data_IF_940152483861
#
_entry.id   IF_940152483861
#
_cell.length_a   1.000
_cell.length_b   1.000
_cell.length_c   1.000
_cell.angle_alpha   90.00
_cell.angle_beta   90.00
_cell.angle_gamma   90.00
#
_symmetry.space_group_name_H-M   'P 1'
#
loop_
_entity.id
_entity.type
_entity.pdbx_description
1 polymer ?
#
# COMPACT_ATOMS: atom_id res chain seq x y z
N UNK A 1 56.78 51.48 22.87
CA UNK A 1 56.61 49.67 23.67
C UNK A 1 56.17 49.44 22.50
N UNK A 2 56.78 47.87 22.07
CA UNK A 2 56.42 46.74 21.05
C UNK A 2 55.69 46.43 20.11
N UNK A 3 56.19 45.37 19.17
CA UNK A 3 55.83 45.20 18.16
C UNK A 3 55.52 43.44 17.98
N UNK A 4 54.76 43.26 16.82
CA UNK A 4 54.21 41.91 16.78
C UNK A 4 53.10 41.46 17.27
N UNK A 5 51.87 40.56 16.49
CA UNK A 5 52.15 39.41 15.49
C UNK A 5 50.76 39.40 14.93
N UNK A 6 50.76 38.33 13.43
CA UNK A 6 49.77 38.08 12.93
C UNK A 6 48.84 36.91 13.27
N UNK A 7 47.67 37.03 12.80
CA UNK A 7 46.96 35.67 12.72
C UNK A 7 46.26 35.66 11.70
N UNK A 8 45.75 34.61 10.67
CA UNK A 8 45.40 34.41 9.75
C UNK A 8 43.62 34.13 9.42
N UNK A 9 42.93 34.25 8.24
CA UNK A 9 41.75 33.88 7.10
C UNK A 9 40.97 33.18 8.41
N UNK A 10 39.43 33.72 8.06
CA UNK A 10 38.15 32.86 8.40
C UNK A 10 37.05 33.06 7.33
N UNK A 11 36.57 31.97 6.45
CA UNK A 11 35.88 32.06 5.61
C UNK A 11 34.79 32.21 5.20
N UNK A 12 33.76 32.26 4.84
CA UNK A 12 32.31 32.46 4.95
C UNK A 12 30.95 31.86 5.17
N UNK A 13 31.36 30.29 5.60
CA UNK A 13 31.26 29.31 5.89
C UNK A 13 30.30 29.08 7.36
N UNK A 14 30.78 30.22 8.21
CA UNK A 14 30.45 30.36 9.43
C UNK A 14 29.10 31.23 10.30
N UNK A 15 28.50 31.28 8.92
CA UNK A 15 27.36 32.32 9.42
C UNK A 15 26.28 31.47 8.98
N UNK A 16 26.09 30.30 8.56
CA UNK A 16 25.10 29.18 8.42
C UNK A 16 25.07 28.10 9.83
N UNK A 17 25.47 28.25 10.95
CA UNK A 17 25.29 27.56 11.32
C UNK A 17 24.99 27.77 12.99
N UNK A 18 24.17 29.44 12.79
CA UNK A 18 23.52 29.50 14.33
C UNK A 18 22.31 29.02 14.41
N UNK A 19 21.51 28.82 13.38
CA UNK A 19 20.33 28.83 13.44
C UNK A 19 19.80 26.95 13.61
N UNK A 20 20.86 26.31 13.66
CA UNK A 20 20.52 24.65 13.78
C UNK A 20 20.54 24.46 15.61
N UNK A 21 21.19 24.89 16.51
CA UNK A 21 21.32 24.54 17.54
C UNK A 21 20.40 24.54 18.78
N UNK A 22 19.18 25.00 18.13
CA UNK A 22 17.96 25.04 18.85
C UNK A 22 17.44 23.51 18.64
N UNK A 23 17.36 22.36 19.23
CA UNK A 23 16.34 21.15 19.71
C UNK A 23 17.41 20.20 19.79
N UNK A 24 16.76 19.68 21.43
CA UNK A 24 17.33 18.25 21.59
C UNK A 24 19.16 17.70 21.28
N UNK A 25 19.86 17.93 22.12
CA UNK A 25 20.89 17.42 22.83
C UNK A 25 21.56 15.91 22.70
N UNK A 26 20.47 14.77 22.91
CA UNK A 26 20.79 13.50 22.76
C UNK A 26 21.26 12.57 21.45
N UNK A 27 20.29 13.59 20.08
CA UNK A 27 20.42 12.45 19.03
C UNK A 27 21.55 12.96 18.48
N UNK A 28 21.95 14.56 18.36
CA UNK A 28 23.13 14.80 18.01
C UNK A 28 24.53 14.64 18.62
N UNK A 29 24.42 13.99 19.96
CA UNK A 29 26.11 13.13 20.24
C UNK A 29 26.27 11.97 20.17
N UNK A 30 25.33 11.11 18.94
CA UNK A 30 25.16 10.21 18.70
C UNK A 30 25.79 10.31 16.78
N UNK A 31 24.93 11.16 16.58
CA UNK A 31 25.67 11.61 15.43
C UNK A 31 27.14 12.08 15.47
N UNK A 32 27.45 12.69 16.38
CA UNK A 32 28.83 13.50 16.41
C UNK A 32 29.85 11.82 16.35
N UNK A 33 29.52 10.96 17.52
CA UNK A 33 30.48 10.05 17.12
C UNK A 33 30.37 8.96 16.18
N UNK A 34 29.38 8.78 15.63
CA UNK A 34 29.49 8.53 13.65
C UNK A 34 30.16 8.70 13.48
N UNK A 35 29.96 10.47 13.07
CA UNK A 35 31.18 11.13 11.92
C UNK A 35 32.82 11.14 12.09
N UNK A 36 32.64 10.51 13.22
CA UNK A 36 34.68 10.42 13.64
C UNK A 36 34.60 9.22 13.34
N UNK A 37 34.08 8.36 13.73
CA UNK A 37 34.29 7.06 12.61
C UNK A 37 34.75 7.14 10.82
N UNK A 38 33.40 7.83 10.24
CA UNK A 38 33.61 7.68 9.16
C UNK A 38 34.77 8.50 8.67
N UNK A 39 35.52 9.48 9.01
CA UNK A 39 36.57 9.86 8.60
C UNK A 39 37.84 9.09 9.00
N UNK A 40 38.18 7.77 9.11
CA UNK A 40 39.18 7.14 9.63
C UNK A 40 38.85 5.83 8.55
N UNK A 41 37.86 5.75 7.90
CA UNK A 41 37.71 4.95 6.84
C UNK A 41 37.90 5.52 5.45
N UNK A 42 37.85 6.31 5.01
CA UNK A 42 38.18 6.99 3.60
C UNK A 42 39.45 7.11 3.29
N UNK A 43 40.20 6.73 4.77
CA UNK A 43 41.66 7.05 4.53
C UNK A 43 42.32 5.35 4.15
N UNK A 44 41.74 4.50 4.22
CA UNK A 44 42.37 3.07 3.44
C UNK A 44 41.99 2.36 1.74
N UNK A 45 41.91 3.18 0.75
CA UNK A 45 41.66 3.10 -0.67
C UNK A 45 41.89 3.94 -1.36
N UNK A 46 43.73 4.12 -1.60
CA UNK A 46 44.35 5.01 -2.93
C UNK A 46 44.75 3.51 -3.72
N UNK A 47 43.97 3.53 -4.64
CA UNK A 47 44.29 2.99 -6.21
C UNK A 47 44.76 3.97 -7.06
N UNK A 48 45.93 4.00 -7.12
CA UNK A 48 46.18 5.25 -8.63
C UNK A 48 45.37 4.94 -9.80
N UNK A 49 44.58 6.23 -9.60
CA UNK A 49 43.99 6.10 -11.06
C UNK A 49 45.31 6.07 -12.40
N UNK A 50 44.34 5.71 -13.23
CA UNK A 50 45.03 5.13 -14.89
C UNK A 50 44.86 6.65 -15.74
N UNK A 51 45.53 7.11 -16.39
CA UNK A 51 45.41 8.28 -17.24
C UNK A 51 44.72 8.78 -18.08
N UNK A 52 44.03 9.99 -18.15
CA UNK A 52 42.60 10.40 -18.81
C UNK A 52 43.20 10.51 -20.42
N UNK A 53 42.26 9.92 -20.90
CA UNK A 53 42.49 10.23 -22.58
C UNK A 53 41.46 11.01 -22.88
N UNK A 54 41.70 12.09 -22.99
CA UNK A 54 41.12 13.56 -23.62
C UNK A 54 40.66 13.30 -25.07
N UNK A 55 39.23 13.61 -25.12
CA UNK A 55 38.49 14.92 -25.98
C UNK A 55 37.33 15.18 -25.59
N UNK A 56 37.04 16.52 -25.81
CA UNK A 56 35.33 16.72 -26.24
C UNK A 56 35.00 17.21 -25.07
N UNK A 57 35.12 18.71 -24.72
CA UNK A 57 33.95 19.65 -24.57
C UNK A 57 32.64 19.20 -25.24
N UNK A 58 31.27 19.33 -24.82
CA UNK A 58 30.20 18.73 -25.31
C UNK A 58 29.63 17.68 -24.33
N UNK A 59 28.97 17.63 -23.45
CA UNK A 59 27.94 18.19 -23.38
C UNK A 59 27.56 18.36 -21.59
N UNK A 60 26.57 19.36 -21.34
CA UNK A 60 26.53 19.91 -20.42
C UNK A 60 25.16 19.60 -20.27
N UNK A 61 24.10 18.82 -20.43
CA UNK A 61 22.73 18.17 -20.60
C UNK A 61 22.68 16.69 -19.99
N UNK A 62 23.03 15.98 -19.44
CA UNK A 62 22.62 14.51 -18.75
C UNK A 62 23.20 14.07 -17.45
N UNK A 63 22.82 14.60 -16.57
CA UNK A 63 22.58 13.87 -15.39
C UNK A 63 21.76 14.25 -14.40
N UNK A 64 20.29 14.19 -14.86
CA UNK A 64 19.24 13.88 -13.66
C UNK A 64 19.07 12.18 -13.74
N UNK A 65 19.51 11.18 -13.33
CA UNK A 65 19.81 10.07 -13.57
C UNK A 65 18.69 9.50 -12.79
N UNK A 66 17.31 9.10 -13.37
CA UNK A 66 16.63 7.91 -13.05
C UNK A 66 16.26 7.11 -11.66
N UNK A 67 16.64 7.82 -10.91
CA UNK A 67 16.46 7.24 -8.98
C UNK A 67 15.27 6.86 -9.26
N UNK A 68 14.14 6.53 -9.46
CA UNK A 68 13.04 6.23 -9.22
C UNK A 68 12.48 4.68 -9.94
N UNK A 69 13.53 4.10 -10.72
CA UNK A 69 13.37 2.78 -11.10
C UNK A 69 13.32 2.16 -10.17
N UNK A 70 12.72 0.75 -9.95
CA UNK A 70 13.09 -0.15 -9.25
C UNK A 70 14.62 -1.27 -9.82
N UNK A 71 15.34 -2.00 -8.66
CA UNK A 71 16.33 -2.46 -9.17
C UNK A 71 16.07 -4.30 -9.81
N UNK A 72 16.90 -4.48 -10.67
CA UNK A 72 16.81 -5.79 -11.39
C UNK A 72 17.33 -6.55 -10.24
N UNK A 73 16.05 -7.84 -9.99
CA UNK A 73 16.61 -8.87 -8.92
C UNK A 73 16.22 -10.32 -9.00
N UNK A 74 16.51 -11.19 -8.78
CA UNK A 74 15.83 -12.42 -8.60
C UNK A 74 14.35 -12.54 -8.37
N UNK A 75 13.08 -13.33 -9.11
CA UNK A 75 11.77 -13.03 -9.07
C UNK A 75 11.61 -13.08 -7.11
N UNK A 76 12.27 -13.93 -6.70
CA UNK A 76 11.98 -14.40 -5.08
C UNK A 76 12.53 -12.78 -4.44
N UNK A 77 12.86 -12.52 -4.49
CA UNK A 77 13.37 -10.94 -3.85
C UNK A 77 12.33 -9.78 -4.66
N UNK A 78 11.24 -9.68 -5.58
CA UNK A 78 10.59 -8.88 -6.01
C UNK A 78 9.27 -8.76 -4.56
N UNK A 79 9.14 -7.62 -4.50
CA UNK A 79 8.15 -7.21 -3.86
C UNK A 79 6.64 -7.54 -3.95
N UNK A 80 5.92 -7.85 -3.31
CA UNK A 80 3.72 -8.00 -3.88
C UNK A 80 3.92 -7.19 -5.42
N UNK A 81 3.37 -7.51 -6.32
CA UNK A 81 2.70 -6.47 -7.15
C UNK A 81 1.95 -5.35 -7.27
N UNK A 82 1.53 -5.22 -5.78
CA UNK A 82 0.86 -4.00 -5.11
C UNK A 82 1.70 -3.06 -4.57
N UNK A 83 3.07 -3.27 -4.32
CA UNK A 83 4.06 -2.40 -4.12
C UNK A 83 4.58 -1.55 -4.83
N UNK A 84 4.37 -0.11 -4.75
CA UNK A 84 5.22 0.56 -5.22
C UNK A 84 6.83 1.27 -4.47
N UNK A 85 7.85 1.40 -5.45
CA UNK A 85 9.19 1.85 -4.96
C UNK A 85 8.25 3.21 -4.29
N UNK A 86 8.84 3.65 -3.43
CA UNK A 86 8.45 5.01 -2.48
C UNK A 86 9.81 6.08 -2.58
N UNK A 87 11.27 5.20 -2.22
CA UNK A 87 12.55 5.73 -2.10
C UNK A 87 13.41 4.95 -2.32
N UNK A 88 15.03 5.62 -2.69
CA UNK A 88 15.90 4.80 -2.33
C UNK A 88 16.93 5.75 -1.87
N UNK A 89 17.66 4.83 -1.16
CA UNK A 89 19.01 5.50 -0.34
C UNK A 89 20.03 3.79 0.01
N UNK A 90 21.62 4.74 -0.28
CA UNK A 90 22.51 4.22 -0.18
C UNK A 90 22.97 3.95 1.44
N UNK A 91 23.82 2.81 1.42
CA UNK A 91 24.29 2.59 2.87
C UNK A 91 25.72 2.76 2.73
N UNK A 92 25.76 2.91 3.66
CA UNK A 92 27.66 3.11 4.32
C UNK A 92 28.04 2.25 5.86
N UNK A 93 28.46 1.43 5.84
CA UNK A 93 28.16 0.71 7.30
C UNK A 93 28.73 -0.51 7.74
N UNK A 94 28.86 -1.07 8.58
CA UNK A 94 29.40 -2.67 9.15
C UNK A 94 28.42 -3.12 9.43
N UNK A 95 28.79 -4.89 9.49
CA UNK A 95 28.24 -6.16 10.13
C UNK A 95 29.23 -6.08 11.34
N UNK A 96 28.57 -6.75 12.08
CA UNK A 96 28.84 -6.91 14.01
C UNK A 96 28.63 -8.42 13.70
N UNK A 97 29.95 -8.86 14.15
CA UNK A 97 30.20 -9.93 14.20
C UNK A 97 30.61 -10.40 15.77
N UNK A 98 30.20 -11.34 16.39
CA UNK A 98 30.81 -12.19 17.56
C UNK A 98 31.26 -13.52 17.85
N UNK A 99 32.28 -13.86 18.36
CA UNK A 99 33.42 -14.82 18.05
C UNK A 99 32.62 -15.77 19.03
N UNK A 100 31.91 -16.59 19.23
CA UNK A 100 30.83 -17.10 20.18
C UNK A 100 31.09 -18.85 19.58
N UNK A 101 30.42 -19.61 20.94
CA UNK A 101 30.29 -20.64 20.60
C UNK A 101 29.03 -21.30 19.70
N UNK A 102 29.64 -22.01 18.55
CA UNK A 102 28.69 -22.23 17.41
C UNK A 102 26.83 -22.51 18.39
N UNK A 103 25.83 -21.90 17.58
CA UNK A 103 24.30 -21.63 18.03
C UNK A 103 24.04 -23.46 17.65
N UNK A 104 24.32 -24.05 16.39
CA UNK A 104 24.09 -25.35 16.41
C UNK A 104 24.85 -26.46 17.20
N UNK A 105 26.02 -26.29 17.07
CA UNK A 105 27.42 -27.15 17.56
C UNK A 105 28.12 -26.41 18.86
N UNK A 106 27.41 -26.30 19.64
CA UNK A 106 28.24 -25.84 20.81
C UNK A 106 29.44 -25.71 21.38
N UNK A 107 30.10 -27.10 20.63
CA UNK A 107 31.41 -28.13 21.08
C UNK A 107 32.62 -26.80 19.76
N UNK A 108 31.85 -26.37 19.27
CA UNK A 108 32.91 -25.51 17.93
C UNK A 108 32.30 -23.87 18.41
N UNK A 109 33.28 -22.88 17.62
CA UNK A 109 33.28 -21.27 17.58
C UNK A 109 33.09 -21.42 16.52
N UNK A 110 31.74 -20.07 16.66
CA UNK A 110 32.08 -19.71 14.94
C UNK A 110 31.45 -17.86 15.04
N UNK A 111 31.77 -17.37 14.06
CA UNK A 111 31.29 -15.97 13.82
C UNK A 111 30.02 -15.60 13.80
N UNK A 112 29.26 -15.19 14.97
CA UNK A 112 27.56 -15.04 14.83
C UNK A 112 27.01 -13.64 14.65
N UNK A 113 26.45 -13.40 13.87
CA UNK A 113 26.26 -11.95 13.17
C UNK A 113 24.98 -11.68 14.55
N UNK A 114 25.66 -10.29 15.00
CA UNK A 114 24.85 -9.71 16.16
C UNK A 114 23.70 -8.33 15.63
N UNK A 115 24.74 -7.55 15.04
CA UNK A 115 24.17 -6.40 13.99
C UNK A 115 24.58 -5.63 13.10
N UNK A 116 24.04 -4.81 12.28
CA UNK A 116 24.28 -3.95 11.37
C UNK A 116 24.52 -2.56 12.19
N UNK A 117 25.46 -1.87 11.62
CA UNK A 117 25.31 -0.41 11.91
C UNK A 117 25.37 0.57 11.01
N UNK A 118 24.57 1.14 10.14
CA UNK A 118 24.84 2.13 8.91
C UNK A 118 24.46 3.37 8.81
N UNK A 119 25.09 4.46 8.10
CA UNK A 119 24.23 5.68 7.51
C UNK A 119 24.26 5.08 6.25
N UNK A 120 22.60 5.92 6.28
CA UNK A 120 22.03 5.79 4.96
C UNK A 120 22.01 7.43 4.48
N UNK A 121 22.24 7.34 3.09
CA UNK A 121 22.59 8.33 2.32
C UNK A 121 21.29 8.64 0.78
N UNK A 122 21.16 10.03 0.42
CA UNK A 122 20.02 10.32 -0.87
C UNK A 122 21.08 9.79 -1.95
N UNK A 123 20.12 7.99 -2.69
CA UNK A 123 21.09 7.89 -3.56
C UNK A 123 22.76 7.88 -3.49
N UNK A 124 23.35 7.97 -4.51
CA UNK A 124 24.89 7.64 -4.65
C UNK A 124 25.90 8.67 -3.76
N UNK A 125 25.28 9.74 -3.28
CA UNK A 125 25.48 11.21 -2.65
C UNK A 125 25.84 10.77 -1.20
N UNK A 126 27.42 10.56 -0.82
CA UNK A 126 27.64 10.44 0.49
C UNK A 126 27.85 11.72 1.34
N UNK A 127 27.39 12.70 0.49
CA UNK A 127 27.74 14.07 1.35
C UNK A 127 26.26 14.32 2.05
N UNK A 128 24.61 13.85 1.54
CA UNK A 128 23.20 13.87 1.95
C UNK A 128 23.03 12.54 3.11
N UNK A 129 23.60 12.57 4.13
CA UNK A 129 22.92 11.59 5.05
C UNK A 129 21.26 11.76 5.10
N UNK A 130 20.60 10.81 5.23
CA UNK A 130 19.02 10.59 4.77
C UNK A 130 18.88 9.91 6.31
N UNK A 131 19.35 9.02 6.79
CA UNK A 131 18.75 8.01 8.02
C UNK A 131 20.31 7.35 8.66
N UNK A 132 19.83 6.06 9.61
CA UNK A 132 20.50 5.17 10.19
C UNK A 132 19.86 4.06 10.12
N UNK A 133 20.73 2.76 10.04
CA UNK A 133 20.62 1.46 10.13
C UNK A 133 20.89 0.48 11.11
N UNK A 134 20.10 0.08 11.54
CA UNK A 134 20.65 -0.77 12.73
C UNK A 134 19.94 -1.86 13.17
N UNK A 135 20.15 -2.35 14.68
CA UNK A 135 19.36 -3.80 15.03
C UNK A 135 18.28 -3.56 15.37
N UNK A 136 17.20 -4.62 14.65
CA UNK A 136 16.04 -4.78 14.69
C UNK A 136 15.46 -5.54 13.52
N UNK A 137 16.20 -6.35 12.61
CA UNK A 137 16.51 -4.35 11.59
C UNK A 137 15.86 -3.48 11.68
N UNK A 138 16.31 -2.26 12.18
CA UNK A 138 15.53 -1.04 12.26
C UNK A 138 16.01 0.43 11.14
N UNK A 139 15.55 0.57 10.23
CA UNK A 139 15.68 2.51 9.52
C UNK A 139 15.26 3.23 10.15
N UNK A 140 15.71 4.27 10.16
CA UNK A 140 15.41 5.73 10.86
C UNK A 140 15.53 6.87 9.81
N UNK A 141 15.03 7.58 9.73
CA UNK A 141 15.17 8.91 9.09
C UNK A 141 15.25 9.91 9.52
N UNK A 142 15.51 10.76 9.04
CA UNK A 142 16.54 12.58 9.49
C UNK A 142 14.97 12.93 9.74
N UNK A 143 13.42 12.70 9.54
CA UNK A 143 12.51 13.11 10.11
C UNK A 143 12.05 12.82 10.77
N UNK A 144 12.48 12.13 11.75
CA UNK A 144 12.31 11.12 12.86
C UNK A 144 11.14 9.61 12.65
N UNK A 145 10.93 9.71 10.87
CA UNK A 145 10.06 8.45 10.97
C UNK A 145 10.98 7.62 11.34
N UNK A 146 10.40 6.17 11.84
CA UNK A 146 11.30 4.54 11.94
C UNK A 146 10.29 3.64 11.11
N UNK A 147 10.87 2.82 10.49
CA UNK A 147 10.64 0.81 10.20
C UNK A 147 11.15 -0.16 10.79
N UNK A 148 10.83 -0.67 11.21
CA UNK A 148 11.30 -2.33 11.48
C UNK A 148 10.77 -3.44 10.84
N UNK A 149 11.96 -4.08 10.27
CA UNK A 149 11.39 -5.21 9.46
C UNK A 149 11.68 -6.32 10.00
N UNK A 150 11.41 -7.37 8.86
CA UNK A 150 11.69 -9.09 8.87
C UNK A 150 12.33 -9.30 7.96
N UNK A 151 13.22 -10.63 7.90
CA UNK A 151 13.57 -11.22 7.10
C UNK A 151 12.65 -12.05 6.35
N UNK A 152 11.73 -11.86 4.93
CA UNK A 152 11.29 -12.74 4.62
C UNK A 152 11.63 -14.17 3.25
N UNK A 153 12.63 -12.84 2.39
CA UNK A 153 13.23 -13.79 1.43
C UNK A 153 14.69 -13.45 1.59
N UNK A 154 15.98 -13.98 0.75
CA UNK A 154 17.56 -13.88 0.80
C UNK A 154 17.66 -14.58 -0.24
N UNK A 155 18.79 -14.00 -1.45
CA UNK A 155 19.47 -14.56 -2.33
C UNK A 155 20.87 -14.46 -2.29
N UNK A 156 21.67 -15.59 -2.12
CA UNK A 156 23.26 -15.00 -2.40
C UNK A 156 23.63 -13.80 -3.18
N UNK A 157 24.42 -12.73 -2.77
CA UNK A 157 25.18 -11.87 -3.73
C UNK A 157 26.37 -12.74 -4.73
N UNK A 158 26.32 -12.20 -6.00
CA UNK A 158 27.44 -12.76 -6.84
C UNK A 158 28.79 -11.94 -6.82
N UNK A 159 28.63 -10.97 -5.67
CA UNK A 159 29.65 -10.50 -5.41
C UNK A 159 30.82 -10.80 -4.10
N UNK A 160 31.83 -11.31 -4.16
CA UNK A 160 32.34 -12.17 -3.08
C UNK A 160 32.52 -11.53 -1.77
N UNK A 161 32.49 -12.51 -0.93
CA UNK A 161 32.45 -11.92 0.62
C UNK A 161 31.71 -10.51 0.40
N UNK A 162 30.59 -10.47 -0.22
CA UNK A 162 29.15 -9.49 -0.38
C UNK A 162 28.18 -10.44 0.71
N UNK A 163 27.60 -9.85 1.64
CA UNK A 163 26.13 -10.06 2.48
C UNK A 163 25.38 -10.34 1.22
N UNK A 164 24.26 -11.46 1.74
CA UNK A 164 23.25 -11.70 0.70
C UNK A 164 22.19 -10.86 0.45
N UNK A 165 21.53 -10.36 -0.66
CA UNK A 165 20.35 -9.91 -0.94
C UNK A 165 19.19 -10.18 -0.36
N UNK A 166 18.27 -9.41 -0.29
CA UNK A 166 17.38 -9.44 0.86
C UNK A 166 15.99 -8.68 0.41
N UNK A 167 14.88 -9.45 0.68
CA UNK A 167 13.62 -8.98 0.91
C UNK A 167 12.75 -8.95 1.65
N UNK A 168 13.01 -7.59 2.85
CA UNK A 168 12.10 -7.72 3.78
C UNK A 168 10.87 -7.15 4.08
N UNK A 169 10.07 -7.60 4.73
CA UNK A 169 8.77 -7.29 5.31
C UNK A 169 8.67 -5.92 6.37
N UNK A 170 7.85 -5.04 6.44
CA UNK A 170 7.85 -4.31 7.58
C UNK A 170 7.29 -4.71 8.54
N UNK A 171 7.74 -4.84 9.99
CA UNK A 171 6.48 -4.97 11.09
C UNK A 171 5.83 -4.49 11.87
N UNK A 172 6.58 -3.42 12.22
CA UNK A 172 6.04 -1.98 12.54
C UNK A 172 6.63 -0.63 11.96
N UNK A 173 5.77 0.74 12.18
CA UNK A 173 6.33 1.93 11.71
C UNK A 173 5.99 2.95 12.89
N UNK A 174 6.81 3.86 12.86
CA UNK A 174 6.65 5.22 13.82
C UNK A 174 7.01 6.23 13.16
N UNK A 175 6.22 7.27 14.23
CA UNK A 175 6.39 8.69 13.26
C UNK A 175 6.26 9.25 12.44
N UNK A 176 5.79 10.28 11.67
CA UNK A 176 4.97 10.75 10.71
C UNK A 176 6.04 11.29 9.85
N UNK A 177 6.45 10.71 8.49
CA UNK A 177 7.62 10.48 8.04
C UNK A 177 7.90 9.50 6.46
N UNK A 178 9.19 9.54 6.20
CA UNK A 178 9.03 8.98 5.12
C UNK A 178 9.18 7.47 4.79
N UNK A 179 9.41 7.24 6.64
CA UNK A 179 9.30 5.48 6.64
C UNK A 179 7.57 5.01 7.10
N UNK A 180 6.71 6.49 7.01
CA UNK A 180 5.59 5.93 8.02
C UNK A 180 4.72 4.51 7.32
N UNK A 181 4.48 4.62 5.89
CA UNK A 181 3.89 4.05 5.02
C UNK A 181 4.46 2.90 4.74
N UNK A 182 5.57 2.28 4.66
CA UNK A 182 6.88 1.42 3.90
C UNK A 182 6.23 0.05 4.72
N UNK A 183 5.91 -0.69 4.11
CA UNK A 183 5.51 -1.89 3.82
C UNK A 183 6.45 -3.26 3.75
N UNK A 184 7.20 -2.76 2.65
CA UNK A 184 8.59 -3.40 1.95
C UNK A 184 10.24 -2.97 1.90
N UNK A 185 11.13 -3.80 2.08
CA UNK A 185 12.01 -3.26 1.99
C UNK A 185 13.39 -4.02 1.16
N UNK A 186 13.97 -3.90 -0.18
CA UNK A 186 14.76 -4.41 -0.37
C UNK A 186 16.28 -3.92 -0.22
N UNK A 187 17.00 -5.22 0.08
CA UNK A 187 18.54 -4.70 0.36
C UNK A 187 19.66 -5.55 -1.01
N UNK A 188 19.58 -4.51 -1.50
CA UNK A 188 20.90 -5.20 -3.15
C UNK A 188 22.14 -4.41 -3.09
N UNK A 189 22.97 -4.88 -3.99
CA UNK A 189 23.78 -4.24 -4.86
C UNK A 189 24.90 -4.57 -3.47
N UNK A 190 25.34 -5.43 -2.61
CA UNK A 190 26.02 -5.17 -1.90
C UNK A 190 26.88 -5.40 -2.01
N UNK A 191 28.07 -5.07 -0.97
CA UNK A 191 29.43 -5.26 -1.48
C UNK A 191 30.13 -5.75 0.00
N UNK A 192 31.39 -6.09 0.60
CA UNK A 192 31.64 -6.55 1.85
C UNK A 192 30.70 -7.33 2.62
N UNK A 193 30.83 -7.16 4.34
CA UNK A 193 30.26 -7.45 5.26
C UNK A 193 30.51 -8.83 5.94
N UNK A 194 30.63 -9.81 5.05
CA UNK A 194 30.87 -11.18 5.20
C UNK A 194 31.74 -11.88 6.80
N UNK A 195 31.22 -12.80 7.64
CA UNK A 195 31.79 -13.10 8.32
C UNK A 195 33.27 -13.21 8.63
N UNK A 196 34.32 -12.77 9.00
CA UNK A 196 35.90 -13.13 8.87
C UNK A 196 35.60 -14.34 8.82
N UNK A 197 36.99 -14.98 8.06
CA UNK A 197 37.31 -16.51 7.56
C UNK A 197 38.42 -17.15 8.94
N UNK A 198 39.15 -15.96 9.50
CA UNK A 198 39.94 -16.28 10.38
C UNK A 198 38.94 -16.61 11.66
N UNK A 199 39.41 -17.72 12.67
CA UNK A 199 38.64 -17.21 13.90
C UNK A 199 39.22 -16.80 14.91
N UNK A 200 38.43 -16.17 15.62
CA UNK A 200 38.66 -15.60 17.26
C UNK A 200 39.63 -16.31 17.81
N UNK A 201 40.63 -15.21 19.10
CA UNK A 201 41.74 -15.75 19.73
C UNK A 201 41.01 -15.52 21.22
N UNK A 202 40.23 -14.84 21.56
CA UNK A 202 39.17 -14.66 22.39
C UNK A 202 37.58 -14.95 22.63
N UNK A 203 37.22 -15.70 23.64
CA UNK A 203 35.33 -15.73 23.35
C UNK A 203 34.57 -14.04 23.65
N UNK A 204 33.88 -13.87 22.80
CA UNK A 204 33.31 -12.73 23.04
C UNK A 204 33.78 -11.77 21.69
N UNK A 205 35.59 -11.86 21.25
CA UNK A 205 35.71 -11.06 20.14
C UNK A 205 34.60 -10.30 19.39
N UNK A 206 34.74 -9.20 19.17
CA UNK A 206 33.95 -8.53 17.84
C UNK A 206 34.87 -8.36 16.57
N UNK A 207 33.94 -8.65 15.72
CA UNK A 207 34.72 -7.84 14.37
C UNK A 207 33.58 -7.24 13.67
N UNK A 208 34.28 -5.94 13.34
CA UNK A 208 33.19 -5.26 12.61
C UNK A 208 33.52 -4.82 10.74
N UNK A 209 32.60 -5.88 10.16
CA UNK A 209 33.16 -5.59 8.59
C UNK A 209 32.56 -4.97 7.85
N UNK A 210 33.25 -3.83 7.21
CA UNK A 210 32.73 -3.06 6.25
C UNK A 210 31.71 -3.75 4.98
N UNK A 211 30.49 -3.23 5.01
CA UNK A 211 29.82 -3.42 3.47
C UNK A 211 29.13 -1.64 3.36
N UNK A 212 28.85 -1.92 2.28
CA UNK A 212 27.62 -1.29 1.06
C UNK A 212 26.64 -1.92 1.04
N UNK A 213 25.64 -1.08 0.46
CA UNK A 213 24.23 -1.86 0.31
C UNK A 213 23.59 -0.97 -0.51
N UNK A 214 22.23 -0.72 -1.20
CA UNK A 214 21.45 -0.03 -2.10
C UNK A 214 19.64 -0.56 -1.05
N UNK A 215 19.67 0.36 -0.58
CA UNK A 215 18.31 0.03 0.05
C UNK A 215 17.00 0.55 -0.86
N UNK A 216 16.12 -0.05 -1.30
CA UNK A 216 14.65 0.21 -2.06
C UNK A 216 13.51 -0.08 -0.94
N UNK A 217 13.15 1.07 -1.01
CA UNK A 217 11.39 1.07 0.11
C UNK A 217 10.55 1.09 -0.41
N UNK A 218 9.84 0.36 -0.32
CA UNK A 218 8.27 -0.07 -0.89
C UNK A 218 7.12 0.71 0.12
N UNK A 219 6.32 1.06 -0.52
CA UNK A 219 4.88 1.20 0.56
C UNK A 219 3.39 0.60 -0.36
N UNK A 220 2.76 0.34 0.10
CA UNK A 220 1.59 -0.09 -0.65
C UNK A 220 1.17 0.80 -1.86
N UNK A 221 1.37 0.36 -3.39
CA UNK A 221 0.44 1.42 -4.02
C UNK A 221 -0.79 1.85 -3.69
N UNK A 222 -0.35 2.47 -3.02
CA UNK A 222 -1.96 3.34 -3.18
C UNK A 222 -2.09 3.71 -4.91
N UNK A 223 -2.50 2.93 -5.71
CA UNK A 223 -3.38 2.74 -6.49
C UNK A 223 -4.26 3.96 -6.17
N UNK A 224 -4.59 5.40 -6.70
CA UNK A 224 -5.89 6.03 -6.69
C UNK A 224 -7.26 5.17 -7.26
N UNK A 225 -7.11 4.74 -6.47
CA UNK A 225 -8.66 3.67 -6.15
C UNK A 225 -9.58 5.17 -5.79
N UNK A 226 -9.82 5.83 -6.64
CA UNK A 226 -10.93 6.80 -6.27
C UNK A 226 -11.91 6.11 -5.19
N UNK A 227 -12.94 6.75 -4.45
CA UNK A 227 -13.55 6.62 -3.38
C UNK A 227 -14.73 5.58 -3.87
N UNK A 228 -15.26 5.74 -5.26
CA UNK A 228 -16.10 4.69 -5.78
C UNK A 228 -15.49 3.54 -5.56
N UNK A 229 -14.29 3.28 -6.40
CA UNK A 229 -13.49 1.84 -6.68
C UNK A 229 -13.15 1.60 -5.27
N UNK A 230 -13.26 2.35 -3.91
CA UNK A 230 -12.51 1.69 -2.82
C UNK A 230 -14.39 1.07 -2.18
N UNK A 231 -15.35 1.90 -2.50
CA UNK A 231 -16.13 1.40 -1.87
C UNK A 231 -17.30 0.15 -2.33
N UNK A 232 -16.75 -0.05 -3.96
CA UNK A 232 -17.53 -1.15 -4.67
C UNK A 232 -16.45 -2.32 -3.72
N UNK A 233 -15.01 -2.51 -3.53
CA UNK A 233 -14.01 -3.52 -3.08
C UNK A 233 -15.15 -4.03 -1.54
N UNK A 234 -15.23 -2.73 -1.05
CA UNK A 234 -16.24 -2.66 0.65
C UNK A 234 -17.28 -3.68 0.34
N UNK A 235 -18.00 -2.80 -0.63
CA UNK A 235 -19.66 -3.75 -1.19
C UNK A 235 -19.18 -4.86 -1.64
N UNK A 236 -18.80 -5.55 -2.02
CA UNK A 236 -18.27 -6.80 -2.34
C UNK A 236 -18.01 -7.53 -1.63
N UNK A 237 -17.17 -7.36 -0.59
CA UNK A 237 -16.73 -7.91 0.97
C UNK A 237 -17.83 -7.99 1.64
N UNK A 238 -18.86 -6.91 1.84
CA UNK A 238 -19.72 -7.07 2.33
C UNK A 238 -20.89 -8.29 1.87
N UNK A 239 -21.25 -8.27 0.59
CA UNK A 239 -22.18 -9.35 0.00
C UNK A 239 -21.44 -10.34 -0.05
N UNK A 240 -19.97 -10.90 0.08
CA UNK A 240 -19.68 -12.35 0.15
C UNK A 240 -19.54 -12.78 1.99
N UNK A 241 -20.00 -11.51 2.72
CA UNK A 241 -19.76 -12.17 3.98
C UNK A 241 -21.44 -12.19 4.12
N UNK A 242 -22.30 -11.21 3.95
CA UNK A 242 -23.83 -11.44 4.10
C UNK A 242 -24.13 -13.25 3.23
N UNK A 243 -23.30 -14.14 2.61
CA UNK A 243 -24.01 -15.27 1.62
C UNK A 243 -24.91 -15.05 1.17
N UNK A 244 -25.21 -14.01 0.28
CA UNK A 244 -26.31 -13.86 -0.48
C UNK A 244 -26.18 -14.58 -1.44
N UNK A 245 -27.25 -15.20 -1.92
CA UNK A 245 -27.81 -15.62 -3.84
C UNK A 245 -27.06 -15.20 -4.53
N UNK A 246 -26.07 -15.04 -5.80
CA UNK A 246 -25.73 -14.56 -6.70
C UNK A 246 -26.76 -13.33 -7.14
N UNK A 247 -28.63 -14.26 -7.11
CA UNK A 247 -29.31 -13.48 -7.93
C UNK A 247 -29.68 -12.22 -6.71
N UNK A 248 -29.62 -12.38 -5.80
CA UNK A 248 -29.89 -11.21 -4.76
C UNK A 248 -28.76 -10.57 -4.71
N UNK A 249 -27.66 -10.67 -4.91
CA UNK A 249 -26.33 -10.05 -4.69
C UNK A 249 -26.25 -8.88 -5.40
N UNK A 250 -27.02 -8.97 -7.00
CA UNK A 250 -26.91 -7.74 -8.05
C UNK A 250 -27.95 -6.95 -7.90
N UNK A 251 -29.42 -7.16 -7.06
CA UNK A 251 -30.21 -5.99 -6.44
C UNK A 251 -29.15 -5.64 -5.58
N UNK A 252 -28.81 -5.75 -4.51
CA UNK A 252 -27.58 -4.97 -3.68
C UNK A 252 -26.83 -4.06 -4.03
N UNK A 253 -26.25 -4.56 -4.86
CA UNK A 253 -25.25 -4.01 -5.57
C UNK A 253 -25.48 -2.81 -6.61
N UNK A 254 -26.34 -2.84 -6.94
CA UNK A 254 -27.49 -1.99 -7.94
C UNK A 254 -27.94 -0.68 -7.20
N UNK A 255 -28.65 -1.37 -5.64
CA UNK A 255 -28.33 -0.07 -5.11
C UNK A 255 -27.89 0.88 -4.33
N UNK A 256 -26.96 0.49 -4.31
CA UNK A 256 -24.93 1.08 -3.53
C UNK A 256 -25.18 1.75 -5.22
N UNK A 257 -24.56 1.15 -5.81
CA UNK A 257 -24.12 1.89 -7.28
C UNK A 257 -24.83 2.99 -7.82
N UNK A 258 -26.59 2.69 -7.66
CA UNK A 258 -27.20 3.97 -7.60
C UNK A 258 -26.81 5.03 -7.19
N UNK A 259 -26.97 5.03 -5.71
CA UNK A 259 -26.59 5.50 -4.76
C UNK A 259 -24.98 6.78 -4.86
N UNK A 260 -24.18 5.81 -4.99
CA UNK A 260 -22.82 6.67 -5.19
C UNK A 260 -23.31 7.47 -6.63
N UNK A 261 -23.43 6.60 -7.92
CA UNK A 261 -23.73 7.42 -8.93
C UNK A 261 -24.30 8.96 -8.87
N UNK A 262 -25.71 8.54 -8.31
CA UNK A 262 -26.26 9.98 -8.28
C UNK A 262 -25.58 10.94 -6.78
N UNK A 263 -25.06 10.21 -5.75
CA UNK A 263 -24.27 11.63 -5.06
C UNK A 263 -23.24 12.20 -6.02
N UNK A 264 -22.47 11.44 -6.79
CA UNK A 264 -21.73 11.80 -6.95
C UNK A 264 -21.71 13.04 -8.70
N UNK A 265 -22.75 12.36 -9.23
CA UNK A 265 -23.09 12.92 -10.16
C UNK A 265 -24.42 14.41 -9.78
N UNK A 266 -24.79 14.45 -8.24
CA UNK A 266 -25.31 15.21 -7.98
C UNK A 266 -24.57 16.41 -7.72
N UNK A 267 -23.16 16.37 -7.55
CA UNK A 267 -22.26 17.89 -7.61
C UNK A 267 -21.66 18.25 -8.80
N UNK A 268 -21.02 16.99 -9.72
CA UNK A 268 -20.35 17.02 -11.16
C UNK A 268 -21.17 17.70 -12.19
N UNK A 269 -22.53 16.97 -11.71
CA UNK A 269 -24.14 17.56 -13.17
C UNK A 269 -23.42 17.36 -14.44
N UNK A 270 -22.84 16.41 -14.69
CA UNK A 270 -22.53 15.94 -15.96
C UNK A 270 -23.73 15.05 -16.72
N UNK A 271 -24.13 14.46 -15.91
CA UNK A 271 -25.14 12.97 -16.29
C UNK A 271 -26.41 13.48 -15.87
N UNK A 272 -27.61 12.38 -17.10
CA UNK A 272 -28.74 12.32 -16.29
C UNK A 272 -28.58 11.50 -14.75
N UNK A 273 -29.67 11.91 -14.08
CA UNK A 273 -29.62 11.43 -12.06
C UNK A 273 -30.47 10.13 -12.67
N UNK A 274 -30.17 9.02 -11.81
CA UNK A 274 -31.24 7.98 -11.80
C UNK A 274 -32.28 8.03 -11.46
N UNK A 275 -31.82 8.90 -10.52
CA UNK A 275 -33.31 8.97 -9.69
C UNK A 275 -33.77 10.71 -8.90
N UNK A 276 -32.10 10.79 -7.62
CA UNK A 276 -31.90 11.90 -7.25
C UNK A 276 -31.55 13.67 -8.07
N UNK A 277 -32.13 14.09 -7.60
CA UNK A 277 -32.04 15.66 -8.80
C UNK A 277 -30.68 16.43 -8.48
N UNK A 278 -29.78 16.76 -9.20
CA UNK A 278 -28.52 17.29 -9.21
C UNK A 278 -28.57 18.73 -8.53
N UNK A 279 -29.15 17.99 -7.29
CA UNK A 279 -29.03 19.59 -6.23
C UNK A 279 -28.18 19.80 -5.25
N UNK A 280 -26.78 19.22 -5.26
CA UNK A 280 -25.87 19.10 -3.88
C UNK A 280 -25.66 20.60 -3.83
N UNK A 281 -25.29 20.45 -2.33
CA UNK A 281 -24.71 22.30 -2.33
C UNK A 281 -23.21 22.59 -3.10
N UNK A 282 -23.17 23.41 -3.65
CA UNK A 282 -22.10 24.24 -3.71
C UNK A 282 -20.76 24.05 -3.22
N UNK A 283 -19.44 23.24 -3.60
CA UNK A 283 -18.74 22.92 -3.07
C UNK A 283 -18.76 21.80 -2.14
N UNK A 284 -19.73 20.93 -2.09
CA UNK A 284 -19.98 19.47 -1.64
C UNK A 284 -18.73 18.89 -2.09
N UNK A 285 -17.79 18.13 -1.46
CA UNK A 285 -16.87 16.87 -1.89
C UNK A 285 -17.71 16.25 -2.40
N UNK A 286 -17.12 15.64 -3.50
CA UNK A 286 -17.76 14.52 -4.60
C UNK A 286 -17.12 13.34 -3.80
N UNK A 287 -16.25 13.55 -3.15
CA UNK A 287 -15.11 11.83 -2.61
C UNK A 287 -16.01 11.35 -1.38
N UNK A 288 -16.27 12.96 -0.47
CA UNK A 288 -16.58 12.58 0.42
C UNK A 288 -18.55 11.51 0.50
N UNK A 289 -19.55 12.80 -0.72
CA UNK A 289 -20.75 11.89 -1.33
C UNK A 289 -20.56 10.66 -1.36
N UNK A 290 -19.59 10.38 -2.32
CA UNK A 290 -19.06 8.50 -2.56
C UNK A 290 -19.10 8.02 -1.95
N UNK A 291 -18.47 8.03 -0.87
CA UNK A 291 -18.05 7.81 0.57
C UNK A 291 -19.15 7.38 1.63
N UNK A 292 -20.14 8.13 1.36
CA UNK A 292 -20.99 8.20 2.52
C UNK A 292 -22.63 7.50 1.93
N UNK A 293 -22.76 7.52 0.56
CA UNK A 293 -23.49 7.15 -0.67
C UNK A 293 -23.78 5.78 -0.28
N UNK A 294 -22.20 5.29 0.07
CA UNK A 294 -22.00 3.57 -0.25
C UNK A 294 -22.37 3.48 1.02
N UNK A 295 -21.72 3.94 2.11
CA UNK A 295 -21.96 3.62 3.51
C UNK A 295 -23.13 3.32 3.87
N UNK A 296 -23.85 4.24 3.65
CA UNK A 296 -25.51 4.76 4.12
C UNK A 296 -26.25 3.17 3.48
N UNK A 297 -25.96 3.14 2.17
CA UNK A 297 -26.44 2.26 1.29
C UNK A 297 -26.29 0.66 1.92
N UNK A 298 -25.40 0.47 2.40
CA UNK A 298 -24.58 -0.95 2.62
C UNK A 298 -24.90 -1.06 4.54
N UNK A 299 -25.35 -0.12 4.88
CA UNK A 299 -25.48 -0.11 6.65
C UNK A 299 -26.98 -0.70 6.82
N UNK A 300 -27.70 0.04 5.30
CA UNK A 300 -29.88 -0.17 5.00
C UNK A 300 -29.59 -1.81 4.83
N UNK A 301 -28.58 -2.38 3.73
CA UNK A 301 -28.78 -3.56 3.40
C UNK A 301 -27.95 -4.39 4.01
N UNK A 302 -26.94 -4.20 5.43
CA UNK A 302 -26.14 -5.19 6.17
C UNK A 302 -25.96 -4.43 7.52
N UNK A 303 -27.32 -4.30 8.28
CA UNK A 303 -27.43 -3.30 9.50
C UNK A 303 -26.42 -4.62 10.71
N UNK A 304 -26.29 -5.64 10.46
CA UNK A 304 -25.28 -6.51 11.08
C UNK A 304 -24.06 -6.50 11.01
N UNK A 305 -23.43 -5.96 10.24
CA UNK A 305 -22.00 -5.33 9.54
C UNK A 305 -21.78 -4.47 9.75
N UNK A 306 -22.48 -3.13 10.17
CA UNK A 306 -22.49 -1.71 10.89
C UNK A 306 -20.89 -1.49 11.30
N UNK A 307 -20.56 -2.64 12.48
CA UNK A 307 -19.77 -1.63 12.99
C UNK A 307 -18.36 -1.87 12.08
N UNK A 308 -17.91 -2.78 10.96
CA UNK A 308 -17.04 -2.90 10.30
C UNK A 308 -17.02 -1.72 8.95
N UNK A 309 -18.29 -1.45 8.97
CA UNK A 309 -18.56 -0.17 8.35
C UNK A 309 -17.99 0.34 8.46
N UNK A 310 -18.40 1.13 9.46
CA UNK A 310 -17.99 2.38 10.62
C UNK A 310 -16.60 3.06 10.69
N UNK A 311 -15.59 1.52 10.62
CA UNK A 311 -14.45 1.28 10.98
C UNK A 311 -13.86 2.23 9.13
N UNK A 312 -14.71 1.31 8.08
CA UNK A 312 -13.88 1.86 6.80
C UNK A 312 -14.38 2.85 6.84
N UNK A 313 -15.27 3.62 6.80
CA UNK A 313 -15.95 4.91 6.86
C UNK A 313 -14.96 5.81 7.18
N UNK A 314 -14.69 5.50 9.01
CA UNK A 314 -13.46 6.53 9.26
C UNK A 314 -12.41 6.52 8.48
N UNK A 315 -12.21 5.75 8.12
CA UNK A 315 -10.47 5.23 7.35
C UNK A 315 -10.58 6.27 6.42
N UNK A 316 -11.62 5.58 5.47
CA UNK A 316 -11.62 7.15 3.58
C UNK A 316 -12.25 8.79 4.52
N UNK A 317 -12.81 8.79 5.30
CA UNK A 317 -13.26 10.26 5.66
C UNK A 317 -11.82 10.42 5.92
N UNK A 318 -11.11 9.78 7.39
CA UNK A 318 -9.55 10.82 7.80
C UNK A 318 -8.71 10.64 6.31
N UNK A 319 -8.84 9.66 5.44
CA UNK A 319 -7.82 10.38 4.18
C UNK A 319 -8.13 11.25 3.56
N UNK A 320 -9.43 11.99 3.42
CA UNK A 320 -10.43 12.74 2.35
C UNK A 320 -10.16 13.99 3.27
N UNK A 321 -10.05 13.85 4.66
CA UNK A 321 -9.76 15.19 5.69
C UNK A 321 -8.60 16.03 5.78
N UNK A 322 -7.35 14.80 5.13
CA UNK A 322 -6.14 14.94 5.62
C UNK A 322 -5.39 15.67 4.23
N UNK A 323 -6.27 15.20 3.22
CA UNK A 323 -6.20 15.98 1.86
C UNK A 323 -5.99 17.93 1.85
N UNK A 324 -5.93 18.42 2.54
CA UNK A 324 -6.76 19.96 3.00
C UNK A 324 -6.41 21.09 1.76
N UNK A 325 -5.53 20.55 0.66
CA UNK A 325 -5.04 21.38 -0.39
C UNK A 325 -6.27 20.83 -1.37
N UNK A 326 -6.81 19.90 -1.57
CA UNK A 326 -8.28 19.51 -2.29
C UNK A 326 -9.55 19.91 -1.96
N UNK A 327 -9.62 20.11 -0.36
CA UNK A 327 -10.87 20.06 0.04
C UNK A 327 -10.68 20.40 1.69
N UNK A 328 -11.48 21.16 1.76
CA UNK A 328 -12.19 21.59 3.63
C UNK A 328 -12.64 20.91 3.89
N UNK A 329 -13.11 21.69 5.33
CA UNK A 329 -13.77 20.38 6.31
C UNK A 329 -15.07 21.04 6.08
N UNK A 330 -15.49 22.27 5.50
CA UNK A 330 -17.12 22.10 5.16
C UNK A 330 -17.65 21.75 3.78
N UNK A 331 -16.94 21.64 2.89
CA UNK A 331 -16.70 20.57 1.70
C UNK A 331 -17.05 19.48 2.16
N UNK A 332 -16.64 18.81 3.24
CA UNK A 332 -16.37 17.34 3.22
C UNK A 332 -17.82 17.29 4.06
N UNK A 333 -17.74 17.84 5.18
CA UNK A 333 -19.22 17.59 5.64
C UNK A 333 -20.28 18.05 4.90
N UNK A 334 -20.24 19.02 4.20
CA UNK A 334 -21.39 19.29 3.08
C UNK A 334 -21.69 17.93 1.99
N UNK A 335 -20.48 17.13 1.79
CA UNK A 335 -20.38 15.85 1.15
C UNK A 335 -21.15 14.73 1.50
N UNK A 336 -20.65 14.67 2.74
CA UNK A 336 -21.01 13.87 3.78
C UNK A 336 -22.42 13.91 4.10
N UNK A 337 -23.30 15.06 4.17
CA UNK A 337 -25.00 15.44 4.50
C UNK A 337 -25.22 15.15 2.76
N UNK A 338 -24.94 15.19 1.80
CA UNK A 338 -25.61 14.99 0.35
C UNK A 338 -25.37 13.97 0.06
N UNK A 339 -24.40 13.15 0.21
CA UNK A 339 -24.51 11.39 0.10
C UNK A 339 -25.59 10.72 0.84
N UNK A 340 -25.39 11.19 2.23
CA UNK A 340 -26.43 10.63 2.88
C UNK A 340 -27.97 11.01 2.60
N UNK A 341 -28.16 12.01 2.43
CA UNK A 341 -29.46 12.09 1.45
C UNK A 341 -29.85 11.55 0.41
N UNK A 342 -29.10 11.27 -0.40
CA UNK A 342 -28.52 10.26 -1.51
C UNK A 342 -29.14 8.85 -1.24
N UNK A 343 -28.60 8.37 -0.75
CA UNK A 343 -28.28 6.98 -0.15
C UNK A 343 -29.80 6.95 0.45
N UNK A 344 -30.56 7.67 1.40
CA UNK A 344 -31.94 7.30 1.71
C UNK A 344 -32.45 7.52 0.93
N UNK A 345 -32.68 8.52 -0.43
CA UNK A 345 -33.95 8.57 -1.09
C UNK A 345 -33.45 7.03 -1.98
N UNK A 346 -32.37 6.38 -2.26
CA UNK A 346 -32.57 5.53 -3.07
C UNK A 346 -33.21 4.57 -2.34
N UNK A 347 -33.04 4.25 -1.25
CA UNK A 347 -33.29 3.37 -0.76
C UNK A 347 -34.95 3.34 -0.09
N UNK A 348 -35.28 4.40 0.17
CA UNK A 348 -36.82 4.95 0.09
C UNK A 348 -37.66 4.30 -1.51
N UNK A 349 -36.89 4.62 -2.07
CA UNK A 349 -37.39 4.26 -3.67
C UNK A 349 -37.16 2.82 -3.83
N UNK A 350 -36.10 2.01 -3.51
CA UNK A 350 -35.96 0.82 -3.62
C UNK A 350 -36.20 -0.13 -3.19
N UNK A 351 -36.40 -0.07 -1.61
CA UNK A 351 -37.16 -0.59 -0.70
C UNK A 351 -38.49 -1.12 -1.15
N UNK A 352 -39.36 -0.30 -2.01
CA UNK A 352 -40.90 -0.68 -2.25
C UNK A 352 -40.74 -1.02 -3.86
N UNK A 353 -39.46 -1.49 -4.39
CA UNK A 353 -39.74 -2.39 -5.38
C UNK A 353 -39.92 -3.75 -5.67
N UNK A 354 -40.75 -4.26 -4.48
CA UNK A 354 -41.46 -5.72 -4.91
C UNK A 354 -40.57 -6.85 -4.29
N UNK A 355 -39.14 -6.41 -4.02
CA UNK A 355 -38.30 -8.07 -3.29
C UNK A 355 -38.89 -8.54 -2.27
N UNK A 356 -39.38 -7.24 -1.55
CA UNK A 356 -40.37 -8.01 0.06
C UNK A 356 -41.49 -7.35 0.13
N UNK A 357 -42.70 -8.35 0.78
CA UNK A 357 -41.82 -9.80 1.07
C UNK A 357 -41.62 -10.47 0.10
N UNK A 358 -41.05 -11.31 0.09
CA UNK A 358 -41.01 -12.69 -0.75
C UNK A 358 -42.45 -13.18 -0.63
N UNK A 359 -42.78 -13.76 -2.34
CA UNK A 359 -43.79 -14.39 -2.96
C UNK A 359 -43.40 -15.88 -2.36
N UNK A 360 -44.34 -16.72 -1.93
CA UNK A 360 -44.54 -18.46 -1.93
C UNK A 360 -43.43 -19.37 -2.34
N UNK A 361 -42.94 -19.77 -2.06
CA UNK A 361 -41.59 -20.60 -2.59
C UNK A 361 -42.32 -21.45 -4.03
N UNK A 362 -41.42 -21.22 -4.84
CA UNK A 362 -41.67 -22.42 -6.04
C UNK A 362 -41.36 -23.61 -6.17
N UNK A 363 -42.17 -24.71 -5.77
CA UNK A 363 -41.88 -26.04 -5.64
C UNK A 363 -41.78 -27.08 -6.76
N UNK A 364 -42.15 -26.15 -7.97
CA UNK A 364 -42.08 -27.05 -8.92
C UNK A 364 -43.38 -27.67 -9.35
N UNK A 365 -43.44 -29.03 -10.18
CA UNK A 365 -44.24 -29.65 -10.62
C UNK A 365 -44.22 -31.33 -10.60
N UNK A 366 -45.02 -32.01 -10.88
CA UNK A 366 -45.10 -33.56 -11.28
C UNK A 366 -45.28 -33.88 -12.38
N UNK A 367 -45.55 -32.98 -14.00
CA UNK A 367 -45.38 -33.11 -14.83
C UNK A 367 -44.32 -33.73 -15.34
N UNK A 368 -43.93 -34.28 -16.57
CA UNK A 368 -42.94 -34.28 -17.56
C UNK A 368 -42.70 -32.72 -18.47
N UNK A 369 -41.60 -32.21 -18.11
CA UNK A 369 -40.95 -31.26 -18.69
C UNK A 369 -40.85 -30.37 -17.35
N UNK A 370 -41.99 -30.28 -16.16
CA UNK A 370 -42.05 -29.41 -15.06
C UNK A 370 -40.57 -29.32 -14.39
N UNK A 371 -39.74 -28.31 -13.76
CA UNK A 371 -38.42 -28.05 -13.16
C UNK A 371 -39.27 -28.55 -11.48
N UNK A 372 -38.49 -29.60 -10.95
CA UNK A 372 -38.30 -29.82 -9.93
C UNK A 372 -37.09 -29.63 -8.86
N UNK A 373 -37.14 -29.62 -7.73
CA UNK A 373 -36.19 -29.67 -6.77
C UNK A 373 -35.33 -30.55 -6.88
N UNK A 374 -34.11 -30.84 -6.85
CA UNK A 374 -32.80 -31.76 -6.99
C UNK A 374 -31.72 -32.04 -6.14
N UNK A 375 -31.35 -33.56 -5.78
CA UNK A 375 -30.50 -33.90 -4.49
C UNK A 375 -29.43 -32.92 -4.71
N UNK A 376 -28.56 -32.67 -3.82
CA UNK A 376 -29.26 -33.26 -2.55
C UNK A 376 -29.68 -32.35 -1.72
N UNK A 377 -29.64 -31.56 -1.55
CA UNK A 377 -30.92 -30.48 -0.85
C UNK A 377 -32.03 -30.66 -1.25
N UNK A 378 -32.67 -30.52 -2.18
CA UNK A 378 -34.24 -30.34 -2.51
C UNK A 378 -34.74 -29.12 -2.16
N UNK A 379 -34.19 -28.48 -2.79
CA UNK A 379 -34.27 -26.93 -2.50
C UNK A 379 -35.46 -26.33 -3.42
N UNK A 380 -35.94 -25.35 -2.77
CA UNK A 380 -36.98 -24.84 -3.85
C UNK A 380 -36.15 -23.46 -4.94
N UNK A 381 -37.55 -23.51 -5.42
CA UNK A 381 -36.78 -22.34 -7.45
C UNK A 381 -36.15 -21.35 -6.33
N UNK A 382 -35.39 -20.33 -6.40
CA UNK A 382 -34.52 -19.29 -6.29
C UNK A 382 -35.24 -18.02 -7.20
N UNK A 383 -35.46 -17.15 -6.05
CA UNK A 383 -35.85 -15.98 -7.04
C UNK A 383 -37.31 -15.80 -7.35
N UNK A 384 -37.83 -16.24 -7.17
CA UNK A 384 -39.40 -16.27 -7.61
C UNK A 384 -40.15 -14.52 -7.94
N UNK A 385 -39.68 -13.63 -6.29
CA UNK A 385 -39.74 -12.65 -6.28
C UNK A 385 -39.05 -11.24 -7.61
N UNK A 386 -38.09 -12.19 -8.62
CA UNK A 386 -37.97 -11.17 -9.71
C UNK A 386 -38.18 -10.81 -11.12
N UNK A 387 -39.55 -11.83 -10.79
CA UNK A 387 -40.58 -11.94 -11.41
C UNK A 387 -41.55 -10.82 -11.58
N UNK A 388 -41.35 -9.99 -10.36
CA UNK A 388 -42.59 -9.31 -10.30
C UNK A 388 -42.16 -7.26 -10.07
N UNK A 389 -40.61 -7.90 -9.29
CA UNK A 389 -40.12 -6.39 -9.00
C UNK A 389 -40.05 -5.38 -9.80
N UNK A 390 -40.09 -4.10 -9.65
CA UNK A 390 -40.30 -3.24 -10.52
C UNK A 390 -38.70 -3.05 -11.13
N UNK A 391 -38.08 -3.02 -12.43
CA UNK A 391 -37.50 -3.39 -13.00
C UNK A 391 -36.27 -1.96 -13.04
N UNK A 392 -35.38 -1.70 -13.00
CA UNK A 392 -34.37 -0.76 -13.36
C UNK A 392 -33.93 0.31 -14.57
N UNK A 393 -34.17 -0.79 -15.68
CA UNK A 393 -33.92 0.07 -17.12
C UNK A 393 -35.47 -0.36 -18.35
N UNK A 394 -35.64 -1.59 -18.14
CA UNK A 394 -37.05 -2.31 -18.77
C UNK A 394 -38.52 -1.74 -18.22
N UNK A 395 -39.19 -1.66 -19.41
CA UNK A 395 -40.60 -1.40 -19.19
C UNK A 395 -41.41 -2.39 -18.36
N UNK A 396 -40.89 -3.42 -18.36
CA UNK A 396 -42.07 -4.75 -17.92
C UNK A 396 -40.96 -5.76 -17.87
N UNK A 397 -40.74 -6.68 -16.59
CA UNK A 397 -40.21 -8.08 -16.51
C UNK A 397 -40.23 -8.90 -17.96
N UNK A 398 -41.28 -8.25 -18.79
CA UNK A 398 -41.53 -9.52 -19.82
C UNK A 398 -41.12 -8.82 -21.64
N UNK A 399 -40.29 -7.60 -21.54
CA UNK A 399 -39.63 -6.88 -22.61
C UNK A 399 -39.11 -8.21 -23.58
N UNK A 400 -38.23 -8.86 -22.73
CA UNK A 400 -37.27 -9.64 -23.43
C UNK A 400 -37.55 -11.36 -23.64
N UNK A 401 -39.13 -11.20 -23.48
CA UNK A 401 -39.38 -12.85 -23.13
C UNK A 401 -39.80 -13.41 -24.55
N UNK A 402 -38.54 -14.90 -23.93
CA UNK A 402 -38.00 -15.42 -25.28
C UNK A 402 -39.77 -16.62 -25.92
N UNK A 403 -39.13 -17.10 -26.87
CA UNK A 403 -40.26 -18.04 -27.23
C UNK A 403 -40.02 -19.63 -26.31
N UNK A 404 -40.81 -20.33 -25.90
CA UNK A 404 -40.74 -21.35 -25.37
C UNK A 404 -39.92 -22.36 -25.52
N UNK A 405 -39.45 -23.25 -24.76
CA UNK A 405 -38.38 -24.15 -25.00
C UNK A 405 -38.64 -25.30 -26.06
N UNK A 406 -38.16 -26.31 -26.84
CA UNK A 406 -38.36 -27.10 -27.84
C UNK A 406 -39.39 -28.02 -27.05
N UNK A 407 -40.44 -28.53 -27.90
CA UNK A 407 -41.32 -29.29 -27.26
C UNK A 407 -40.93 -30.54 -27.41
N UNK A 408 -41.61 -31.53 -25.63
CA UNK A 408 -40.56 -32.52 -25.42
C UNK A 408 -40.48 -33.61 -26.33
N UNK A 409 -41.53 -33.35 -27.07
CA UNK A 409 -41.49 -34.55 -28.59
C UNK A 409 -40.89 -34.11 -29.78
N UNK A 410 -40.03 -32.46 -29.77
CA UNK A 410 -39.69 -32.44 -31.11
C UNK A 410 -38.14 -32.85 -31.32
N UNK A 411 -37.61 -32.90 -32.41
CA UNK A 411 -36.22 -33.64 -33.00
C UNK A 411 -35.12 -33.11 -32.36
N UNK A 412 -35.58 -31.69 -31.99
CA UNK A 412 -34.60 -30.52 -31.44
C UNK A 412 -34.84 -31.20 -29.82
N UNK A 413 -35.50 -31.22 -28.88
CA UNK A 413 -35.22 -31.92 -28.27
C UNK A 413 -34.21 -33.03 -27.62
N UNK A 414 -34.78 -33.76 -28.73
CA UNK A 414 -33.79 -34.86 -29.01
C UNK A 414 -32.33 -34.71 -29.37
N UNK A 415 -31.87 -33.94 -30.30
CA UNK A 415 -30.91 -33.96 -30.65
C UNK A 415 -29.91 -33.33 -29.26
N UNK A 416 -31.08 -32.36 -28.85
CA UNK A 416 -30.37 -31.59 -27.34
C UNK A 416 -30.07 -32.33 -25.93
N UNK A 417 -30.59 -33.65 -26.18
CA UNK A 417 -30.49 -34.43 -24.87
C UNK A 417 -29.36 -35.57 -25.28
N UNK A 418 -29.02 -35.86 -26.37
CA UNK A 418 -27.66 -37.13 -26.89
C UNK A 418 -26.53 -36.72 -26.69
#
# INVERSE_FOLDING_TARGET
MEWTSRRTAKHPTDLVFTDWERKDNKTMNSIRKIRLALAALALALLVPASPARAHGERDREEHEGNYHQRPLVPPILEPPADQQLAFHAFAVGVQIYTWTPNPTNPALFSWVFKAPEAVLFKADDTDDAVGLHYAGPTWEHKDGSKVVGTVLQRSPSAVPNAIPWLLLQAVSNAGHGKLSDVTYIQRVNTTGGTAPTAGGDATHLEARVPYTAEYYFYRAHRSTIDEVTEWNRNMLAALFKSGLSPLVATRAGAIVSAAVYDAVNGIDRHYEPIHVAANAPRGASQRAAAVQAAYASLVNLFPTQKPDLDAQLAVSLSAIAGDEAAENSQSVMQGIAWGQAVADAIWAWRSADGFTPAPPAFLGGSAVGQWRPTPPAQAPGAGPQFAYMTPWAISSPSQFRPAGPPALTSARYTADLA
#
